data_IF_101120506283
#
_entry.id   IF_101120506283
#
_cell.length_a   1.000
_cell.length_b   1.000
_cell.length_c   1.000
_cell.angle_alpha   90.00
_cell.angle_beta   90.00
_cell.angle_gamma   90.00
#
_symmetry.space_group_name_H-M   'P 1'
#
loop_
_entity.id
_entity.type
_entity.pdbx_description
1 polymer ?
#
# COMPACT_ATOMS: atom_id res chain seq x y z
N UNK A 1 31.62 -14.09 -28.94
CA UNK A 1 32.07 -13.87 -27.50
C UNK A 1 30.45 -14.41 -27.03
N UNK A 2 29.82 -15.60 -26.85
CA UNK A 2 28.19 -16.04 -27.03
C UNK A 2 28.55 -16.11 -25.26
N UNK A 3 29.29 -15.94 -24.13
CA UNK A 3 29.18 -15.46 -23.03
C UNK A 3 28.28 -14.21 -22.48
N UNK A 4 29.10 -12.80 -23.52
CA UNK A 4 28.99 -11.43 -23.93
C UNK A 4 27.28 -11.66 -24.09
N UNK A 5 27.32 -12.68 -25.13
CA UNK A 5 25.29 -12.22 -25.30
C UNK A 5 24.76 -12.47 -24.72
N UNK A 6 24.68 -13.86 -24.04
CA UNK A 6 24.33 -14.30 -22.89
C UNK A 6 23.69 -12.86 -21.62
N UNK A 7 24.95 -12.75 -21.00
CA UNK A 7 25.11 -11.63 -20.33
C UNK A 7 24.13 -10.22 -20.39
N UNK A 8 24.40 -10.17 -21.66
CA UNK A 8 23.34 -8.50 -22.35
C UNK A 8 21.88 -9.14 -22.41
N UNK A 9 21.42 -10.38 -22.82
CA UNK A 9 20.33 -11.01 -22.54
C UNK A 9 19.50 -10.98 -21.42
N UNK A 10 20.02 -11.58 -20.58
CA UNK A 10 20.08 -11.77 -18.79
C UNK A 10 20.08 -10.63 -18.12
N UNK A 11 20.56 -9.18 -18.88
CA UNK A 11 20.83 -8.13 -17.87
C UNK A 11 19.50 -7.58 -18.46
N UNK A 12 18.93 -7.78 -19.94
CA UNK A 12 17.97 -7.50 -20.50
C UNK A 12 16.31 -7.70 -19.78
N UNK A 13 16.41 -8.78 -20.07
CA UNK A 13 15.45 -9.72 -19.14
C UNK A 13 14.81 -9.31 -17.54
N UNK A 14 16.44 -9.25 -17.32
CA UNK A 14 16.03 -8.58 -15.14
C UNK A 14 15.72 -7.15 -15.31
N UNK A 15 15.75 -5.93 -16.19
CA UNK A 15 15.36 -5.06 -16.30
C UNK A 15 13.83 -4.99 -16.64
N UNK A 16 13.23 -5.86 -17.57
CA UNK A 16 11.71 -6.06 -17.98
C UNK A 16 10.99 -6.19 -16.63
N UNK A 17 11.82 -7.79 -16.14
CA UNK A 17 11.34 -8.43 -14.82
C UNK A 17 11.14 -7.37 -13.68
N UNK A 18 11.78 -6.26 -13.73
CA UNK A 18 11.88 -5.68 -12.83
C UNK A 18 10.97 -4.37 -12.77
N UNK A 19 10.54 -4.27 -14.09
CA UNK A 19 10.11 -3.29 -14.52
C UNK A 19 8.39 -3.52 -14.02
N UNK A 20 8.21 -4.72 -14.41
CA UNK A 20 6.73 -5.54 -14.36
C UNK A 20 6.58 -6.00 -12.80
N UNK A 21 8.09 -5.83 -12.15
CA UNK A 21 7.74 -6.16 -10.70
C UNK A 21 7.08 -4.82 -9.76
N UNK A 22 7.50 -3.68 -10.71
CA UNK A 22 6.78 -2.45 -10.00
C UNK A 22 5.37 -2.74 -10.01
N UNK A 23 4.65 -3.39 -10.68
CA UNK A 23 2.76 -3.13 -10.58
C UNK A 23 2.62 -4.83 -10.17
N UNK A 24 3.30 -6.03 -10.58
CA UNK A 24 2.89 -7.44 -10.38
C UNK A 24 4.14 -7.72 -9.34
N UNK A 25 3.57 -8.83 -8.67
CA UNK A 25 4.28 -9.86 -7.72
C UNK A 25 4.97 -11.16 -9.11
N UNK A 26 6.21 -10.78 -9.63
CA UNK A 26 6.66 -11.66 -10.13
C UNK A 26 7.27 -12.67 -9.57
N UNK A 27 7.07 -14.16 -9.50
CA UNK A 27 7.73 -15.06 -8.97
C UNK A 27 8.78 -15.25 -9.18
N UNK A 28 9.97 -15.43 -8.18
CA UNK A 28 11.35 -15.54 -8.38
C UNK A 28 12.18 -14.09 -8.03
N UNK A 29 11.12 -12.86 -7.42
CA UNK A 29 11.69 -11.81 -7.21
C UNK A 29 11.54 -11.78 -5.85
N UNK A 30 12.18 -12.93 -4.98
CA UNK A 30 11.41 -12.69 -3.21
C UNK A 30 12.29 -11.78 -2.84
N UNK A 31 11.30 -10.43 -2.56
CA UNK A 31 11.34 -9.55 -1.43
C UNK A 31 11.87 -9.93 -0.73
N UNK A 32 13.08 -10.16 0.10
CA UNK A 32 13.37 -10.78 1.43
C UNK A 32 12.21 -9.69 2.94
N UNK A 33 11.73 -10.87 3.57
CA UNK A 33 11.04 -9.90 4.53
C UNK A 33 12.35 -9.39 5.52
N UNK A 34 12.68 -7.72 4.99
CA UNK A 34 13.47 -7.12 5.64
C UNK A 34 12.54 -6.53 7.56
N UNK A 35 13.34 -6.54 8.60
CA UNK A 35 12.67 -5.77 10.11
C UNK A 35 13.36 -4.30 9.80
N UNK A 36 11.97 -3.72 9.65
CA UNK A 36 11.83 -2.57 9.25
C UNK A 36 11.68 -2.17 11.03
N UNK A 37 12.62 -1.33 11.35
CA UNK A 37 12.28 -1.14 13.30
C UNK A 37 12.13 0.38 13.19
N UNK A 38 12.29 1.00 12.33
CA UNK A 38 11.37 2.42 11.93
C UNK A 38 9.88 2.59 12.72
N UNK A 39 9.19 1.02 11.39
CA UNK A 39 7.72 1.29 11.91
C UNK A 39 7.49 0.79 12.91
N UNK A 40 7.95 -0.15 14.10
CA UNK A 40 7.60 -0.60 15.07
C UNK A 40 7.53 0.35 15.55
N UNK A 41 7.72 1.64 15.96
CA UNK A 41 7.27 2.67 16.59
C UNK A 41 5.75 2.68 16.42
N UNK A 42 5.38 2.84 15.07
CA UNK A 42 3.98 3.19 14.77
C UNK A 42 2.91 1.86 15.12
N UNK A 43 3.80 0.99 15.47
CA UNK A 43 2.84 -0.08 16.02
C UNK A 43 3.05 0.00 17.63
N UNK A 44 3.65 0.48 18.28
CA UNK A 44 2.98 0.85 19.69
C UNK A 44 2.08 1.72 20.42
N UNK A 45 2.01 2.74 19.19
CA UNK A 45 0.94 3.60 18.93
C UNK A 45 -0.57 3.18 19.32
N UNK A 46 -0.28 1.62 18.82
CA UNK A 46 -1.78 0.94 18.65
C UNK A 46 -2.38 0.65 20.16
N UNK A 47 -3.16 0.69 19.93
CA UNK A 47 -3.38 0.04 22.07
C UNK A 47 -3.42 -1.23 22.00
N UNK A 48 -3.02 -2.24 22.66
CA UNK A 48 -2.48 -3.75 22.81
C UNK A 48 -3.69 -4.24 23.71
N UNK A 49 -4.84 -4.45 22.91
CA UNK A 49 -6.09 -4.94 23.66
C UNK A 49 -6.14 -5.95 22.90
N UNK A 50 -7.01 -7.00 23.94
CA UNK A 50 -7.77 -8.54 23.49
C UNK A 50 -8.54 -8.96 21.91
N UNK A 51 -8.85 -7.51 22.47
CA UNK A 51 -9.82 -6.87 21.02
C UNK A 51 -9.62 -6.51 20.00
N UNK A 52 -7.86 -5.60 19.90
CA UNK A 52 -7.33 -5.26 18.25
C UNK A 52 -6.29 -6.29 18.23
N UNK A 53 -6.29 -7.76 18.54
CA UNK A 53 -4.97 -8.68 18.56
C UNK A 53 -5.10 -8.69 16.93
N UNK A 54 -5.90 -8.75 16.09
CA UNK A 54 -6.57 -8.77 14.40
C UNK A 54 -5.86 -7.99 13.85
N UNK A 55 -6.03 -6.70 14.63
CA UNK A 55 -5.69 -5.43 13.82
C UNK A 55 -4.24 -4.91 13.82
N UNK A 56 -3.47 -5.26 15.19
CA UNK A 56 -1.85 -5.94 15.10
C UNK A 56 -1.39 -6.55 14.45
N UNK A 57 -2.00 -7.90 14.24
CA UNK A 57 -1.75 -8.74 13.22
C UNK A 57 -1.42 -8.57 11.53
N UNK A 58 -2.55 -7.84 11.50
CA UNK A 58 -2.77 -7.35 10.24
C UNK A 58 -1.78 -6.63 9.94
N UNK A 59 -1.92 -5.31 10.74
CA UNK A 59 -0.61 -4.03 10.63
C UNK A 59 0.56 -4.81 10.57
N UNK A 60 0.88 -5.19 11.42
CA UNK A 60 2.08 -6.50 10.92
C UNK A 60 2.41 -6.83 9.78
N UNK A 61 1.62 -7.67 9.84
CA UNK A 61 1.90 -7.73 8.41
C UNK A 61 2.11 -6.86 7.21
N UNK A 62 1.23 -6.71 7.07
CA UNK A 62 1.00 -5.31 5.97
C UNK A 62 2.59 -4.43 6.14
N UNK A 63 2.86 -3.72 7.23
CA UNK A 63 4.29 -3.08 7.60
C UNK A 63 5.53 -4.08 6.98
N UNK A 64 5.44 -5.52 7.40
CA UNK A 64 6.62 -6.16 7.16
C UNK A 64 6.41 -6.75 5.65
N UNK A 65 5.23 -6.90 5.57
CA UNK A 65 5.10 -7.35 3.56
C UNK A 65 5.76 -6.00 2.50
N UNK A 66 7.37 -6.10 2.52
CA UNK A 66 7.61 -5.31 1.53
C UNK A 66 7.24 -4.74 0.09
N UNK A 67 6.51 -6.07 -0.11
CA UNK A 67 5.65 -5.85 -1.67
C UNK A 67 4.28 -5.05 -1.23
N UNK A 68 3.38 -5.63 -0.52
CA UNK A 68 2.04 -4.61 0.06
C UNK A 68 2.34 -3.05 0.01
N UNK A 69 3.48 -2.57 1.28
CA UNK A 69 4.09 -0.92 2.05
C UNK A 69 4.27 -0.75 0.47
N UNK A 70 5.08 -1.41 -0.52
CA UNK A 70 5.73 -0.96 -1.68
C UNK A 70 4.98 -0.35 -2.38
N UNK A 71 3.92 -1.22 -2.59
CA UNK A 71 3.18 -0.94 -3.77
C UNK A 71 1.99 0.37 -3.07
N UNK A 72 1.91 0.46 -2.38
CA UNK A 72 0.87 1.10 -1.69
C UNK A 72 1.00 2.43 -1.44
N UNK A 73 2.80 2.50 -1.30
CA UNK A 73 3.55 3.78 -1.09
C UNK A 73 3.40 4.63 -2.91
N UNK A 74 3.77 3.15 -4.04
CA UNK A 74 3.79 3.59 -5.39
C UNK A 74 2.48 4.57 -6.07
N UNK A 75 1.39 3.65 -5.26
CA UNK A 75 0.03 4.13 -5.85
C UNK A 75 -0.45 5.36 -5.17
N UNK A 76 -0.07 5.55 -3.53
CA UNK A 76 -0.08 7.07 -2.87
C UNK A 76 0.89 8.13 -3.84
N UNK A 77 2.09 7.71 -3.81
CA UNK A 77 3.24 8.45 -5.27
C UNK A 77 2.31 9.08 -6.24
N UNK A 78 1.11 7.75 -7.47
CA UNK A 78 0.95 8.25 -8.22
C UNK A 78 -0.22 9.15 -8.04
N UNK A 79 -1.17 9.00 -7.04
CA UNK A 79 -2.34 10.10 -6.93
C UNK A 79 -1.55 11.42 -6.59
N UNK A 80 -0.81 11.32 -5.77
CA UNK A 80 -0.01 12.88 -5.29
C UNK A 80 0.68 13.22 -6.68
N UNK A 81 1.37 12.50 -7.28
CA UNK A 81 1.62 12.95 -9.01
C UNK A 81 0.56 13.63 -9.59
N UNK A 82 -0.63 12.69 -9.67
CA UNK A 82 -2.03 12.93 -10.43
C UNK A 82 -2.34 14.56 -10.03
N UNK A 83 -2.62 14.89 -8.37
CA UNK A 83 -3.20 15.80 -7.78
C UNK A 83 -2.21 17.48 -8.70
N UNK A 84 -0.81 16.99 -8.43
CA UNK A 84 0.19 18.22 -8.78
C UNK A 84 0.28 18.48 -10.16
N UNK A 85 0.24 17.38 -11.39
CA UNK A 85 0.57 17.70 -12.99
C UNK A 85 -1.14 17.83 -13.58
N UNK A 86 -2.15 17.20 -13.06
CA UNK A 86 -3.73 17.26 -13.71
C UNK A 86 -3.90 18.65 -13.23
N UNK A 87 -4.56 19.61 -14.48
CA UNK A 87 -5.29 21.15 -13.83
C UNK A 87 -6.79 20.81 -13.51
N UNK A 88 -7.27 19.33 -14.71
CA UNK A 88 -8.58 19.53 -14.36
C UNK A 88 -9.10 18.96 -13.28
N UNK A 89 -9.82 19.13 -12.27
CA UNK A 89 -10.13 18.76 -10.06
C UNK A 89 -11.19 17.24 -11.00
N UNK A 90 -12.08 17.33 -11.63
CA UNK A 90 -12.80 16.32 -12.11
C UNK A 90 -12.12 14.75 -12.39
N UNK A 91 -11.17 15.14 -13.16
CA UNK A 91 -9.87 14.23 -13.45
C UNK A 91 -9.26 13.65 -12.83
N UNK A 92 -8.86 14.49 -11.82
CA UNK A 92 -7.88 14.01 -10.34
C UNK A 92 -8.79 13.25 -9.69
N UNK A 93 -9.62 14.02 -9.16
CA UNK A 93 -10.83 13.35 -8.29
C UNK A 93 -10.99 11.92 -8.89
N UNK A 94 -11.47 11.43 -10.38
CA UNK A 94 -11.70 10.79 -11.01
C UNK A 94 -10.70 9.35 -10.24
N UNK A 95 -9.02 9.86 -10.86
CA UNK A 95 -8.04 9.23 -11.33
C UNK A 95 -7.46 8.41 -9.19
N UNK A 96 -7.48 9.93 -8.33
CA UNK A 96 -7.53 9.82 -7.24
C UNK A 96 -8.34 8.45 -6.65
N UNK A 97 -9.97 8.31 -6.75
CA UNK A 97 -10.83 7.56 -6.22
C UNK A 97 -10.15 5.93 -7.01
N UNK A 98 -9.80 5.83 -8.14
CA UNK A 98 -9.38 4.59 -9.04
C UNK A 98 -8.44 3.85 -8.17
N UNK A 99 -7.34 4.89 -7.90
CA UNK A 99 -5.69 4.59 -7.23
C UNK A 99 -6.01 4.28 -6.19
N UNK A 100 -7.24 4.13 -5.13
CA UNK A 100 -7.84 4.11 -3.56
C UNK A 100 -8.36 3.52 -3.38
N UNK A 101 -9.15 3.04 -4.70
CA UNK A 101 -9.86 1.55 -4.75
C UNK A 101 -8.93 0.32 -5.12
N UNK A 102 -7.64 0.51 -6.13
CA UNK A 102 -6.75 -0.54 -5.82
C UNK A 102 -5.88 -0.58 -4.78
N UNK A 103 -5.58 0.19 -3.95
CA UNK A 103 -5.30 0.09 -2.60
C UNK A 103 -6.06 -1.20 -1.79
N UNK A 104 -7.53 -0.42 -1.53
CA UNK A 104 -8.07 -1.06 -1.15
C UNK A 104 -8.24 -2.74 -1.62
N UNK A 105 -8.61 -2.85 -2.81
CA UNK A 105 -8.62 -4.05 -3.00
C UNK A 105 -7.37 -5.12 -2.88
N UNK A 106 -6.04 -4.22 -2.80
CA UNK A 106 -5.04 -4.68 -2.60
C UNK A 106 -4.44 -5.53 -0.88
N UNK A 107 -5.19 -4.42 -0.28
CA UNK A 107 -5.23 -4.92 1.15
C UNK A 107 -6.53 -5.76 1.72
N UNK A 108 -7.24 -6.23 0.75
CA UNK A 108 -8.45 -7.17 1.03
C UNK A 108 -7.48 -8.60 0.66
N UNK A 109 -6.56 -8.84 0.01
CA UNK A 109 -5.53 -10.15 0.10
C UNK A 109 -5.54 -10.35 1.39
N UNK A 110 -5.13 -9.53 2.14
CA UNK A 110 -4.54 -9.99 3.65
C UNK A 110 -5.01 -10.65 4.43
N UNK A 111 -6.52 -10.86 4.02
CA UNK A 111 -7.56 -11.80 4.91
C UNK A 111 -6.99 -12.87 4.69
N UNK A 112 -6.60 -13.33 4.11
CA UNK A 112 -6.07 -14.34 3.40
C UNK A 112 -4.80 -14.88 3.78
N UNK A 113 -4.05 -14.36 4.19
CA UNK A 113 -2.80 -14.46 4.80
C UNK A 113 -2.65 -15.34 6.09
N UNK A 114 -3.33 -15.35 6.71
CA UNK A 114 -3.32 -15.88 8.05
C UNK A 114 -4.34 -17.08 8.30
N UNK A 115 -5.26 -17.48 7.32
CA UNK A 115 -5.86 -18.82 6.92
C UNK A 115 -5.29 -20.04 7.45
N UNK A 116 -3.78 -20.34 7.00
CA UNK A 116 -3.19 -21.76 7.34
C UNK A 116 -2.07 -21.36 8.35
N UNK A 117 -2.08 -20.31 9.09
CA UNK A 117 -1.29 -20.49 10.75
C UNK A 117 -1.67 -21.44 11.70
N UNK A 118 -1.42 -21.76 11.85
CA UNK A 118 -1.59 -23.22 13.31
C UNK A 118 -2.24 -22.57 14.13
N UNK A 119 -1.54 -21.81 14.59
CA UNK A 119 -1.45 -20.46 15.79
C UNK A 119 -2.59 -19.74 15.92
N UNK A 120 -3.62 -19.58 14.88
CA UNK A 120 -4.27 -18.66 15.14
C UNK A 120 -5.75 -19.59 15.06
N UNK A 121 -5.65 -20.99 14.85
CA UNK A 121 -6.50 -22.15 15.22
C UNK A 121 -6.56 -22.65 16.65
N UNK A 122 -5.03 -22.29 17.59
CA UNK A 122 -5.38 -22.76 18.86
C UNK A 122 -5.63 -21.64 20.09
N UNK A 123 -5.99 -20.48 19.56
CA UNK A 123 -6.25 -19.75 20.56
C UNK A 123 -7.84 -19.13 19.88
N UNK A 124 -9.04 -19.45 20.79
CA UNK A 124 -10.55 -19.44 20.32
C UNK A 124 -10.85 -17.95 20.34
N UNK A 125 -10.47 -17.21 19.24
CA UNK A 125 -10.93 -15.82 18.87
C UNK A 125 -12.71 -16.18 18.62
N UNK A 126 -13.21 -14.57 19.31
CA UNK A 126 -14.50 -14.32 18.41
C UNK A 126 -14.87 -14.82 17.49
N UNK A 127 -15.61 -14.82 16.82
CA UNK A 127 -16.62 -15.07 15.64
C UNK A 127 -16.57 -13.99 14.83
N UNK A 128 -16.18 -13.19 13.65
CA UNK A 128 -16.20 -12.35 13.41
C UNK A 128 -15.18 -11.34 13.70
N UNK A 129 -14.40 -11.19 14.69
CA UNK A 129 -13.31 -10.40 15.15
C UNK A 129 -11.93 -10.33 14.27
N UNK A 130 -12.02 -11.26 12.95
CA UNK A 130 -11.01 -11.48 11.76
C UNK A 130 -11.78 -10.46 11.11
N UNK A 131 -12.99 -10.17 10.70
CA UNK A 131 -13.44 -9.26 9.73
C UNK A 131 -12.96 -7.71 10.21
N UNK A 132 -13.53 -8.07 11.45
CA UNK A 132 -13.37 -6.54 12.01
C UNK A 132 -11.96 -5.96 12.34
N UNK A 133 -11.41 -7.26 12.39
CA UNK A 133 -9.78 -5.98 12.63
C UNK A 133 -9.58 -5.73 11.30
N UNK A 134 -9.48 -6.58 10.23
CA UNK A 134 -9.22 -5.80 8.77
C UNK A 134 -9.57 -4.90 8.00
N UNK A 135 -11.03 -4.50 8.71
CA UNK A 135 -11.99 -3.59 7.75
C UNK A 135 -11.07 -2.01 8.97
N UNK A 136 -10.66 -2.25 10.17
CA UNK A 136 -10.14 -1.34 11.27
C UNK A 136 -8.55 -0.96 10.92
N UNK A 137 -8.14 -2.27 9.85
CA UNK A 137 -6.45 -1.59 9.61
C UNK A 137 -6.78 -1.16 8.04
N UNK A 138 -7.50 -1.46 7.33
CA UNK A 138 -7.86 -0.92 5.95
C UNK A 138 -8.60 0.76 6.63
N UNK A 139 -9.63 0.73 7.18
CA UNK A 139 -9.83 2.29 7.92
C UNK A 139 -8.66 2.89 7.64
N UNK A 140 -7.78 2.33 8.94
CA UNK A 140 -6.78 3.05 9.05
C UNK A 140 -5.73 3.56 8.61
N UNK A 141 -4.96 2.47 7.68
CA UNK A 141 -4.34 3.17 6.59
C UNK A 141 -5.09 3.42 5.32
N UNK A 142 -6.52 3.77 4.71
CA UNK A 142 -7.09 4.74 4.42
C UNK A 142 -6.64 6.04 4.49
N UNK A 143 -7.33 5.74 6.35
CA UNK A 143 -7.32 7.39 6.71
C UNK A 143 -6.13 8.49 6.47
N UNK A 144 -4.80 7.52 6.88
CA UNK A 144 -3.63 8.41 6.87
C UNK A 144 -3.19 8.34 5.33
N UNK A 145 -3.76 7.81 3.96
CA UNK A 145 -3.87 7.97 2.93
C UNK A 145 -4.76 9.35 2.26
N UNK A 146 -5.87 9.11 2.73
CA UNK A 146 -6.74 10.05 2.39
C UNK A 146 -6.32 11.49 3.29
N UNK A 147 -5.63 11.47 4.74
CA UNK A 147 -5.12 12.99 5.14
C UNK A 147 -3.61 13.12 4.36
N UNK A 148 -3.15 12.27 3.92
CA UNK A 148 -2.03 13.13 3.03
C UNK A 148 -2.08 13.90 1.46
N UNK A 149 -3.38 12.77 1.05
CA UNK A 149 -3.84 13.27 -0.38
C UNK A 149 -4.43 14.64 -0.03
N UNK A 150 -5.58 14.40 0.80
CA UNK A 150 -6.62 16.14 1.57
C UNK A 150 -5.41 17.17 2.14
N UNK A 151 -4.35 16.85 2.83
CA UNK A 151 -3.64 17.79 2.86
C UNK A 151 -2.68 18.45 1.42
N UNK A 152 -2.36 17.68 0.49
CA UNK A 152 -1.55 18.32 -0.54
C UNK A 152 -2.92 18.65 -1.50
N UNK A 153 -4.04 18.20 -1.28
CA UNK A 153 -5.21 18.45 -2.19
C UNK A 153 -5.59 20.14 -1.95
N UNK A 154 -5.49 20.45 -0.77
CA UNK A 154 -5.98 21.38 0.04
C UNK A 154 -4.84 22.87 -0.81
N UNK A 155 -3.63 22.27 -0.37
CA UNK A 155 -2.57 23.60 -0.59
C UNK A 155 -2.67 23.68 -2.41
N UNK A 156 -2.68 22.63 -3.03
CA UNK A 156 -2.33 22.62 -4.35
C UNK A 156 -3.67 23.33 -5.12
N UNK A 157 -4.99 22.57 -4.67
CA UNK A 157 -6.11 23.05 -5.39
C UNK A 157 -6.49 24.62 -4.80
N UNK A 158 -5.85 24.97 -3.95
CA UNK A 158 -6.47 26.51 -3.24
C UNK A 158 -5.79 27.51 -4.27
N UNK A 159 -4.38 27.45 -4.53
CA UNK A 159 -3.65 27.59 -5.52
C UNK A 159 -4.31 27.98 -7.27
N UNK A 160 -4.76 26.51 -7.63
CA UNK A 160 -5.27 26.86 -8.76
C UNK A 160 -6.78 27.45 -9.03
N UNK A 161 -7.13 27.57 -7.47
CA UNK A 161 -8.53 28.01 -7.86
C UNK A 161 -8.19 29.70 -7.84
N UNK A 162 -7.59 30.00 -7.27
CA UNK A 162 -6.82 31.31 -7.23
C UNK A 162 -6.66 32.04 -8.57
N UNK A 163 -5.90 31.18 -9.28
CA UNK A 163 -5.31 31.16 -10.33
C UNK A 163 -6.46 31.89 -11.59
N UNK A 164 -7.25 30.66 -11.00
CA UNK A 164 -8.35 30.45 -12.29
C UNK A 164 -9.42 31.68 -12.22
N UNK A 165 -9.51 32.23 -11.22
CA UNK A 165 -9.88 33.20 -10.40
C UNK A 165 -9.70 34.75 -10.97
N UNK A 166 -8.33 34.34 -11.40
CA UNK A 166 -7.72 35.95 -11.61
C UNK A 166 -7.45 36.10 -13.34
N UNK A 167 -7.86 34.90 -14.21
CA UNK A 167 -8.89 35.09 -15.23
C UNK A 167 -9.95 35.56 -15.93
#
# INVERSE_FOLDING_TARGET
DWTLAIARENARKQLILRFFALFTTVKGITNSVKRRAYLDGFLGLLPKTHGNTWLHLYMRSFLRNGDLFSMTLRLLALSILAIIFIPQPLVVIALVALLNYLVIFQLLGLYSAFDYQPLTLLFPMKKGSKKAGLNKTIQLVMGMITVIEGGIGLVFISDKVLLLGLL
#
